data_IF_912751093179
#
_entry.id   IF_912751093179
#
_cell.length_a   1.000
_cell.length_b   1.000
_cell.length_c   1.000
_cell.angle_alpha   90.00
_cell.angle_beta   90.00
_cell.angle_gamma   90.00
#
_symmetry.space_group_name_H-M   'P 1'
#
loop_
_entity.id
_entity.type
_entity.pdbx_description
1 polymer ?
#
# COMPACT_ATOMS: atom_id res chain seq x y z
N UNK A 1 12.31 -2.76 5.23
CA UNK A 1 10.64 -2.90 6.00
C UNK A 1 10.22 -2.61 4.60
N UNK A 2 10.18 -1.32 3.75
CA UNK A 2 9.57 -0.58 2.27
C UNK A 2 9.42 -1.55 1.53
N UNK A 3 11.23 -1.92 1.31
CA UNK A 3 11.42 -2.50 0.04
C UNK A 3 10.71 -3.53 -0.74
N UNK A 4 10.09 -4.59 -0.11
CA UNK A 4 9.06 -5.57 -0.61
C UNK A 4 7.84 -4.64 -1.21
N UNK A 5 7.38 -3.56 -0.49
CA UNK A 5 6.69 -3.04 -1.18
C UNK A 5 6.90 -2.26 -2.71
N UNK A 6 7.86 -1.55 -2.96
CA UNK A 6 8.11 -1.43 -3.83
C UNK A 6 8.77 -2.36 -5.01
N UNK A 7 9.03 -3.38 -4.49
CA UNK A 7 9.07 -4.38 -5.65
C UNK A 7 7.82 -5.07 -6.45
N UNK A 8 6.84 -5.18 -5.58
CA UNK A 8 5.16 -5.27 -5.67
C UNK A 8 5.01 -4.18 -6.89
N UNK A 9 4.70 -2.76 -6.73
CA UNK A 9 4.07 -1.74 -7.47
C UNK A 9 4.89 -1.88 -8.81
N UNK A 10 5.88 -2.44 -9.55
CA UNK A 10 5.64 -2.21 -11.09
C UNK A 10 4.97 -3.25 -11.08
N UNK A 11 4.48 -4.76 -10.93
CA UNK A 11 3.47 -5.90 -11.16
C UNK A 11 2.08 -5.13 -10.99
N UNK A 12 2.15 -4.64 -10.28
CA UNK A 12 0.51 -3.67 -9.83
C UNK A 12 0.17 -3.25 -11.38
N UNK A 13 1.29 -2.31 -11.68
CA UNK A 13 1.28 -1.32 -12.77
C UNK A 13 1.57 -2.31 -14.13
N UNK A 14 1.96 -2.91 -14.40
CA UNK A 14 1.93 -4.12 -15.45
C UNK A 14 0.36 -4.63 -15.89
N UNK A 15 0.42 -5.19 -14.58
CA UNK A 15 -1.60 -5.41 -14.86
C UNK A 15 -2.55 -4.76 -14.77
N UNK A 16 -2.67 -3.32 -14.57
CA UNK A 16 -3.06 -2.20 -14.79
C UNK A 16 -3.00 -1.70 -16.46
N UNK A 17 -2.15 -2.23 -16.84
CA UNK A 17 -1.55 -1.45 -18.34
C UNK A 17 -2.28 -2.73 -19.38
N UNK A 18 -2.09 -4.49 -18.72
CA UNK A 18 -2.90 -5.31 -19.80
C UNK A 18 -4.26 -4.71 -19.76
N UNK A 19 -4.82 -4.75 -18.48
CA UNK A 19 -6.68 -4.01 -18.51
C UNK A 19 -6.99 -3.11 -19.44
N UNK A 20 -6.09 -1.95 -19.39
CA UNK A 20 -6.42 -0.74 -20.11
C UNK A 20 -5.71 -1.41 -21.34
N UNK A 21 -5.00 -1.55 -21.93
CA UNK A 21 -4.86 -2.00 -23.21
C UNK A 21 -5.23 -3.12 -24.00
N UNK A 22 -5.57 -4.12 -23.52
CA UNK A 22 -5.89 -5.44 -24.37
C UNK A 22 -7.28 -5.30 -23.62
N UNK A 23 -7.89 -5.16 -22.23
CA UNK A 23 -9.01 -5.40 -21.69
C UNK A 23 -9.04 -6.81 -21.30
N UNK A 24 -8.16 -7.38 -21.15
CA UNK A 24 -7.61 -9.01 -20.53
C UNK A 24 -6.77 -8.93 -19.66
N UNK A 25 -6.59 -9.76 -18.88
CA UNK A 25 -5.31 -10.39 -18.06
C UNK A 25 -4.11 -11.09 -18.99
N UNK A 26 -3.89 -11.14 -20.32
CA UNK A 26 -2.95 -11.59 -21.04
C UNK A 26 -1.36 -11.10 -20.61
N UNK A 27 -0.88 -10.49 -19.42
CA UNK A 27 0.40 -9.87 -18.76
C UNK A 27 0.06 -11.35 -17.86
N UNK A 28 -1.04 -10.86 -17.04
CA UNK A 28 -0.80 -11.75 -15.78
C UNK A 28 -0.25 -12.88 -16.36
N UNK A 29 -0.88 -13.47 -17.53
CA UNK A 29 -0.29 -14.96 -17.66
C UNK A 29 0.95 -14.89 -18.73
N UNK A 30 1.85 -14.02 -18.94
CA UNK A 30 3.18 -14.01 -19.24
C UNK A 30 4.07 -14.95 -18.45
N UNK A 31 5.00 -14.80 -19.59
CA UNK A 31 6.07 -15.78 -18.33
C UNK A 31 6.80 -14.66 -17.18
N UNK A 32 7.20 -15.31 -15.90
CA UNK A 32 7.08 -14.56 -14.99
C UNK A 32 8.47 -13.68 -15.04
N UNK A 33 9.52 -14.09 -16.00
CA UNK A 33 10.90 -13.80 -16.13
C UNK A 33 10.86 -12.66 -17.32
N UNK A 34 10.07 -12.55 -18.47
CA UNK A 34 9.53 -11.20 -18.88
C UNK A 34 8.85 -10.22 -18.29
N UNK A 35 7.91 -10.42 -17.42
CA UNK A 35 6.96 -9.46 -16.99
C UNK A 35 8.17 -8.98 -15.91
N UNK A 36 9.09 -9.84 -14.75
CA UNK A 36 10.14 -8.77 -14.14
C UNK A 36 11.12 -8.11 -14.65
N UNK A 37 11.42 -8.51 -16.30
CA UNK A 37 12.27 -7.92 -16.51
C UNK A 37 12.04 -6.21 -17.12
N UNK A 38 10.29 -6.36 -17.72
CA UNK A 38 9.45 -5.48 -17.48
C UNK A 38 9.17 -4.14 -16.14
N UNK A 39 8.90 -5.24 -15.32
CA UNK A 39 8.90 -3.89 -14.07
C UNK A 39 10.46 -4.01 -13.30
N UNK A 40 11.54 -4.29 -13.91
CA UNK A 40 12.63 -3.60 -13.48
C UNK A 40 12.41 -2.36 -14.38
N UNK A 41 12.44 -2.09 -15.78
CA UNK A 41 12.39 -0.92 -16.50
C UNK A 41 11.14 0.17 -15.98
N UNK A 42 10.04 -0.09 -15.49
CA UNK A 42 9.50 0.35 -15.30
C UNK A 42 9.96 1.19 -13.92
N UNK A 43 10.82 0.48 -12.97
CA UNK A 43 11.39 0.65 -11.77
C UNK A 43 12.10 1.51 -12.04
N UNK A 44 13.06 1.40 -13.07
CA UNK A 44 14.07 2.30 -12.78
C UNK A 44 13.48 3.72 -14.28
N UNK A 45 12.41 3.75 -14.69
CA UNK A 45 11.86 4.51 -14.72
C UNK A 45 11.21 5.25 -13.72
N UNK A 46 10.48 5.08 -12.39
CA UNK A 46 9.81 5.80 -11.69
C UNK A 46 10.77 6.37 -10.76
N UNK A 47 12.30 5.37 -10.33
CA UNK A 47 13.48 6.00 -9.79
C UNK A 47 14.31 7.80 -11.08
N UNK A 48 13.86 7.54 -11.93
CA UNK A 48 14.47 8.61 -12.74
C UNK A 48 13.22 9.50 -12.95
N UNK A 49 12.06 9.76 -12.29
CA UNK A 49 10.87 10.29 -12.27
C UNK A 49 11.14 10.77 -10.87
N UNK A 50 11.28 10.69 -10.15
CA UNK A 50 11.44 10.53 -8.59
C UNK A 50 12.59 11.51 -8.26
N UNK A 51 13.53 11.20 -9.64
CA UNK A 51 14.78 12.23 -8.98
C UNK A 51 14.74 13.41 -9.57
N UNK A 52 13.71 13.83 -10.19
CA UNK A 52 12.82 15.29 -10.71
C UNK A 52 12.45 16.04 -9.71
N UNK A 53 12.07 15.58 -8.84
CA UNK A 53 11.75 16.51 -7.93
C UNK A 53 10.09 16.24 -7.40
N UNK A 54 9.79 17.18 -6.10
CA UNK A 54 8.29 17.45 -5.30
C UNK A 54 7.54 17.88 -6.62
N UNK A 55 7.74 18.55 -7.25
CA UNK A 55 6.48 19.33 -8.31
C UNK A 55 5.99 17.96 -9.30
N UNK A 56 6.87 17.17 -10.06
CA UNK A 56 6.03 16.18 -10.60
C UNK A 56 5.24 15.20 -9.84
N UNK A 57 6.12 14.72 -8.67
CA UNK A 57 5.35 14.08 -7.44
C UNK A 57 3.86 14.71 -7.19
N UNK A 58 3.87 15.76 -6.65
CA UNK A 58 2.57 16.74 -6.19
C UNK A 58 1.51 16.45 -7.43
N UNK A 59 1.76 16.92 -8.68
CA UNK A 59 0.79 17.06 -10.16
C UNK A 59 0.35 14.98 -10.28
N UNK A 60 1.25 14.16 -10.25
CA UNK A 60 0.75 13.05 -10.22
C UNK A 60 0.40 12.26 -9.29
N UNK A 61 0.21 12.70 -8.03
CA UNK A 61 -0.63 12.00 -6.90
C UNK A 61 -1.74 12.78 -6.69
N UNK A 62 -2.31 14.13 -7.04
CA UNK A 62 -3.32 15.08 -7.21
C UNK A 62 -4.33 14.27 -8.49
N UNK A 63 -3.38 13.85 -9.62
CA UNK A 63 -4.57 12.96 -10.42
C UNK A 63 -4.98 11.88 -10.58
N UNK A 64 -3.42 11.01 -9.80
CA UNK A 64 -3.99 9.98 -9.36
C UNK A 64 -5.48 9.49 -8.02
N UNK A 65 -4.46 10.21 -7.14
CA UNK A 65 -5.51 10.27 -6.13
C UNK A 65 -6.73 10.95 -6.53
N UNK A 66 -7.25 11.46 -7.01
CA UNK A 66 -8.73 12.06 -7.44
C UNK A 66 -9.43 11.01 -7.73
N UNK A 67 -8.45 11.01 -9.17
CA UNK A 67 -8.97 9.67 -10.53
C UNK A 67 -9.72 8.58 -10.04
N UNK A 68 -8.44 7.41 -8.85
CA UNK A 68 -8.69 6.87 -8.23
C UNK A 68 -10.16 6.13 -7.40
N UNK A 69 -9.97 7.64 -6.46
CA UNK A 69 -11.48 8.18 -5.80
C UNK A 69 -13.14 8.47 -6.21
N UNK A 70 -12.38 8.87 -7.65
CA UNK A 70 -14.31 9.58 -8.51
C UNK A 70 -14.36 7.55 -8.52
N UNK A 71 -13.34 6.68 -9.11
CA UNK A 71 -13.60 5.14 -9.33
C UNK A 71 -14.86 4.64 -8.22
N UNK A 72 -13.63 4.50 -7.08
CA UNK A 72 -13.71 3.96 -6.13
C UNK A 72 -15.72 4.49 -5.62
N UNK A 73 -15.94 5.60 -6.04
CA UNK A 73 -17.41 6.21 -5.54
C UNK A 73 -18.18 5.73 -6.83
N UNK A 74 -17.71 5.77 -7.56
CA UNK A 74 -18.56 5.59 -9.46
C UNK A 74 -18.73 3.82 -9.10
N UNK A 75 -18.29 2.91 -8.87
CA UNK A 75 -17.96 1.65 -8.86
C UNK A 75 -19.51 1.45 -7.39
N UNK A 76 -19.12 2.22 -5.87
CA UNK A 76 -20.13 1.85 -5.05
C UNK A 76 -21.95 2.37 -5.73
N UNK A 77 -21.57 3.55 -6.26
CA UNK A 77 -22.71 4.01 -6.83
C UNK A 77 -23.70 3.31 -7.80
N UNK A 78 -23.04 2.91 -8.87
CA UNK A 78 -23.67 1.99 -9.74
C UNK A 78 -24.11 0.74 -9.28
N UNK A 79 -23.16 0.01 -8.40
CA UNK A 79 -23.55 -1.25 -7.76
C UNK A 79 -24.84 -1.35 -7.23
N UNK A 80 -24.82 -0.11 -6.24
CA UNK A 80 -26.14 0.22 -5.60
C UNK A 80 -28.00 0.35 -6.37
N UNK A 81 -27.16 1.38 -7.52
CA UNK A 81 -28.25 1.35 -8.38
C UNK A 81 -28.86 0.52 -9.32
N UNK A 82 -27.76 -0.29 -9.61
CA UNK A 82 -28.04 -1.68 -10.56
C UNK A 82 -29.43 -2.39 -10.49
N UNK A 83 -29.67 -2.89 -8.92
CA UNK A 83 -31.07 -3.48 -9.13
C UNK A 83 -31.97 -2.90 -9.72
N UNK A 84 -32.17 -1.42 -9.79
CA UNK A 84 -33.21 -0.82 -10.28
C UNK A 84 -33.11 -0.17 -11.30
N UNK A 85 -32.04 0.31 -12.09
CA UNK A 85 -31.45 0.40 -13.56
C UNK A 85 -31.39 -0.42 -14.78
N UNK A 86 -30.92 -1.95 -14.21
CA UNK A 86 -30.30 -3.17 -14.85
C UNK A 86 -31.36 -4.12 -14.48
N UNK A 87 -31.21 -5.41 -15.70
CA UNK A 87 -31.57 -6.72 -15.25
C UNK A 87 -30.30 -7.60 -14.75
N UNK A 88 -29.81 -6.79 -13.67
CA UNK A 88 -28.43 -7.49 -13.58
C UNK A 88 -28.96 -8.23 -11.58
N UNK A 89 -28.55 -9.74 -12.28
CA UNK A 89 -29.05 -10.69 -11.43
C UNK A 89 -27.85 -10.53 -10.47
N UNK A 90 -27.66 -9.58 -9.04
CA UNK A 90 -26.88 -9.81 -7.64
C UNK A 90 -27.16 -10.86 -7.00
N UNK A 91 -26.21 -11.08 -6.43
CA UNK A 91 -26.00 -12.37 -5.22
C UNK A 91 -26.82 -11.54 -4.09
N UNK A 92 -27.95 -12.80 -3.99
CA UNK A 92 -28.34 -11.95 -2.77
C UNK A 92 -27.46 -12.20 -1.08
N UNK A 93 -27.03 -11.09 -0.25
CA UNK A 93 -26.46 -11.17 0.99
C UNK A 93 -27.58 -11.52 2.21
N UNK A 94 -27.10 -12.55 2.72
CA UNK A 94 -27.82 -12.77 3.80
C UNK A 94 -27.11 -11.91 5.29
N UNK A 95 -28.28 -10.91 5.26
CA UNK A 95 -28.18 -9.54 6.50
C UNK A 95 -28.25 -10.00 7.94
N UNK A 96 -28.37 -11.39 8.07
CA UNK A 96 -28.44 -12.00 9.84
C UNK A 96 -26.77 -11.60 10.39
N UNK A 97 -26.68 -11.27 11.69
CA UNK A 97 -25.89 -11.24 12.27
C UNK A 97 -24.91 -12.20 12.19
N UNK A 98 -25.17 -13.52 12.18
CA UNK A 98 -23.99 -14.47 11.55
C UNK A 98 -23.50 -13.74 10.44
N UNK A 99 -23.78 -13.65 9.04
CA UNK A 99 -23.02 -13.21 8.67
C UNK A 99 -22.01 -12.45 8.71
N UNK A 100 -22.20 -11.20 9.84
CA UNK A 100 -21.05 -10.39 9.77
C UNK A 100 -20.20 -10.43 11.20
N UNK A 101 -20.43 -11.72 12.26
CA UNK A 101 -19.85 -12.33 13.00
C UNK A 101 -18.44 -12.91 12.39
N UNK A 102 -17.42 -12.67 12.54
CA UNK A 102 -16.07 -13.35 11.80
C UNK A 102 -15.73 -14.51 12.43
N UNK A 103 -15.69 -15.71 12.07
CA UNK A 103 -15.31 -16.98 12.31
C UNK A 103 -13.83 -16.59 13.16
N UNK A 104 -13.49 -16.71 14.18
CA UNK A 104 -12.09 -16.33 14.95
C UNK A 104 -11.17 -17.74 14.94
N UNK A 105 -10.89 -18.52 13.04
CA UNK A 105 -9.95 -19.21 13.00
C UNK A 105 -8.50 -18.71 12.66
N UNK A 106 -7.76 -19.74 12.53
CA UNK A 106 -6.28 -19.46 11.77
C UNK A 106 -6.39 -18.34 10.77
N UNK A 107 -7.56 -18.52 9.80
CA UNK A 107 -7.40 -17.82 8.16
C UNK A 107 -7.73 -16.48 8.31
N UNK A 108 -8.63 -16.36 9.96
CA UNK A 108 -9.37 -14.57 10.29
C UNK A 108 -8.09 -14.06 10.75
N UNK A 109 -6.96 -14.58 11.45
CA UNK A 109 -5.97 -13.84 11.87
C UNK A 109 -4.97 -13.35 11.11
N UNK A 110 -4.81 -14.40 10.22
CA UNK A 110 -3.94 -14.30 8.14
C UNK A 110 -4.47 -13.10 7.87
N UNK A 111 -5.81 -13.10 7.53
CA UNK A 111 -6.18 -11.95 6.60
C UNK A 111 -6.00 -10.63 7.36
N UNK A 112 -6.43 -10.47 8.75
CA UNK A 112 -6.29 -9.32 9.36
C UNK A 112 -5.28 -8.64 8.68
N UNK A 113 -4.11 -9.05 8.70
CA UNK A 113 -2.46 -8.61 8.22
C UNK A 113 -2.98 -7.91 7.23
N UNK A 114 -3.58 -9.05 6.00
CA UNK A 114 -3.71 -7.91 4.96
C UNK A 114 -4.64 -6.65 4.80
N UNK A 115 -5.49 -6.70 5.69
CA UNK A 115 -6.34 -5.73 5.71
C UNK A 115 -5.92 -4.13 6.68
N UNK A 116 -5.10 -4.99 7.66
CA UNK A 116 -4.13 -3.47 7.96
C UNK A 116 -2.83 -3.05 7.18
N UNK A 117 -2.64 -4.19 6.11
CA UNK A 117 -1.66 -3.69 5.16
C UNK A 117 -2.35 -2.74 4.03
N UNK A 118 -3.81 -2.81 3.57
CA UNK A 118 -4.61 -2.18 2.89
C UNK A 118 -4.82 -0.89 3.37
N UNK A 119 -5.46 -0.41 4.50
CA UNK A 119 -5.55 0.67 5.31
C UNK A 119 -4.59 1.45 5.46
N UNK A 120 -2.84 0.75 5.40
CA UNK A 120 -1.74 1.64 5.92
C UNK A 120 -1.67 2.46 4.52
N UNK A 121 -0.68 3.30 5.15
CA UNK A 121 0.31 3.93 4.23
C UNK A 121 0.00 5.93 4.25
N UNK A 122 -1.14 6.36 5.28
CA UNK A 122 -1.22 7.52 5.92
C UNK A 122 0.04 8.41 6.08
N UNK A 123 1.32 7.41 6.75
CA UNK A 123 1.91 8.21 7.02
C UNK A 123 3.44 8.79 5.81
N UNK A 124 3.17 8.27 4.88
CA UNK A 124 3.74 8.79 3.85
C UNK A 124 3.76 10.03 3.39
N UNK A 125 2.86 10.72 3.59
CA UNK A 125 2.16 12.27 3.55
C UNK A 125 3.29 12.88 4.47
N UNK A 126 3.70 12.78 5.42
CA UNK A 126 4.21 13.05 7.22
C UNK A 126 5.48 14.26 6.30
N UNK A 127 6.08 13.56 5.44
CA UNK A 127 7.34 14.73 5.48
C UNK A 127 6.95 15.93 4.49
N UNK A 128 5.88 15.85 3.93
CA UNK A 128 5.37 16.68 3.10
C UNK A 128 3.83 18.04 3.89
N UNK A 129 4.45 17.75 5.33
CA UNK A 129 3.24 18.38 5.85
C UNK A 129 3.59 19.79 6.06
N UNK A 130 5.04 20.03 5.88
CA UNK A 130 5.55 21.63 6.20
C UNK A 130 5.74 21.94 4.30
N UNK A 131 5.07 21.52 3.77
CA UNK A 131 4.51 22.71 2.26
C UNK A 131 2.73 22.53 2.45
N UNK A 132 2.22 22.70 3.40
CA UNK A 132 0.71 22.88 3.48
C UNK A 132 0.47 24.06 3.93
N UNK A 133 -0.19 24.92 3.37
CA UNK A 133 -0.36 26.64 4.19
C UNK A 133 -0.83 26.58 5.46
N UNK A 134 -1.46 25.42 6.41
CA UNK A 134 -1.66 25.81 7.72
C UNK A 134 -1.54 23.81 8.18
N UNK A 135 -0.55 23.80 8.24
CA UNK A 135 -0.01 22.38 8.24
C UNK A 135 -0.70 21.53 9.69
N UNK A 136 -0.77 22.29 11.10
CA UNK A 136 -1.63 21.83 12.49
C UNK A 136 -3.48 21.30 12.11
N UNK A 137 -3.57 22.15 11.27
CA UNK A 137 -5.16 21.96 11.16
C UNK A 137 -5.37 21.25 9.71
N UNK A 138 -5.00 21.56 8.89
CA UNK A 138 -5.57 21.09 7.35
C UNK A 138 -4.97 19.33 7.17
N UNK A 139 -3.57 19.31 7.70
CA UNK A 139 -3.02 17.89 8.03
C UNK A 139 -3.96 16.74 8.43
N UNK A 140 -4.33 17.51 9.98
CA UNK A 140 -5.32 16.55 10.66
C UNK A 140 -6.63 16.23 9.93
N UNK A 141 -7.24 17.60 9.50
CA UNK A 141 -8.52 17.43 8.76
C UNK A 141 -8.34 16.39 7.61
N UNK A 142 -7.56 16.63 7.00
CA UNK A 142 -6.78 15.85 5.83
C UNK A 142 -6.92 14.20 6.48
N UNK A 143 -6.14 13.64 7.42
CA UNK A 143 -6.10 12.35 7.82
C UNK A 143 -7.71 12.24 8.72
N UNK A 144 -7.94 12.63 9.13
CA UNK A 144 -9.63 12.59 9.48
C UNK A 144 -10.75 12.01 8.29
N UNK A 145 -10.61 13.15 7.22
CA UNK A 145 -11.39 12.59 6.03
C UNK A 145 -10.83 11.31 5.03
N UNK A 146 -9.63 11.02 5.11
CA UNK A 146 -8.99 9.81 4.33
C UNK A 146 -9.22 8.43 5.10
N UNK A 147 -9.37 8.95 6.81
CA UNK A 147 -9.87 7.42 7.84
C UNK A 147 -11.42 7.23 7.12
N UNK A 148 -12.31 8.23 7.59
CA UNK A 148 -13.42 7.96 6.91
C UNK A 148 -13.89 7.89 5.76
N UNK A 149 -13.30 8.23 4.35
CA UNK A 149 -13.56 7.76 2.88
C UNK A 149 -13.02 6.18 3.10
N UNK A 150 -11.90 5.98 3.55
CA UNK A 150 -11.19 4.61 3.65
C UNK A 150 -12.10 3.47 4.64
N UNK A 151 -12.93 3.89 5.48
CA UNK A 151 -13.89 3.13 5.80
C UNK A 151 -14.76 2.82 5.22
N UNK A 152 -15.84 3.94 4.73
CA UNK A 152 -16.90 4.00 3.72
C UNK A 152 -16.25 3.06 2.57
N UNK A 153 -15.57 3.57 1.85
CA UNK A 153 -15.42 2.89 0.71
C UNK A 153 -14.75 1.31 1.02
N UNK A 154 -14.32 1.00 1.76
CA UNK A 154 -14.04 -0.55 2.43
C UNK A 154 -15.23 -1.37 2.56
N UNK A 155 -15.98 -0.48 3.57
CA UNK A 155 -17.23 -0.92 4.01
C UNK A 155 -18.27 -1.75 2.45
N UNK A 156 -18.49 -0.65 1.84
CA UNK A 156 -19.49 -0.51 0.68
C UNK A 156 -18.95 -1.00 -0.49
N UNK A 157 -17.20 -1.22 -0.43
CA UNK A 157 -17.23 -1.59 -1.61
C UNK A 157 -17.02 -3.41 -1.41
N UNK A 158 -16.58 -3.83 -0.38
CA UNK A 158 -17.18 -5.20 0.26
C UNK A 158 -18.14 -5.70 0.08
N UNK A 159 -19.58 -5.28 0.67
CA UNK A 159 -20.81 -5.46 -0.05
C UNK A 159 -20.90 -5.34 -1.48
N UNK A 160 -20.53 -4.45 -2.05
CA UNK A 160 -20.66 -4.28 -3.59
C UNK A 160 -20.14 -5.41 -4.18
N UNK A 161 -18.80 -5.84 -3.91
CA UNK A 161 -18.37 -6.99 -4.84
C UNK A 161 -18.87 -8.39 -4.21
N UNK A 162 -19.19 -8.39 -3.28
CA UNK A 162 -19.96 -9.33 -2.16
C UNK A 162 -21.94 -9.69 -3.10
N UNK A 163 -22.03 -8.63 -3.59
CA UNK A 163 -22.98 -8.87 -4.34
C UNK A 163 -23.13 -9.23 -5.73
N UNK A 164 -21.78 -9.31 -6.17
CA UNK A 164 -21.44 -9.55 -7.65
C UNK A 164 -20.74 -10.76 -7.52
N UNK A 165 -20.29 -10.96 -7.25
CA UNK A 165 -19.53 -12.50 -6.82
C UNK A 165 -19.81 -13.65 -6.11
N UNK A 166 -20.04 -14.97 -6.50
CA UNK A 166 -20.65 -15.79 -5.28
C UNK A 166 -19.06 -16.10 -4.40
N UNK A 167 -19.67 -16.42 -2.84
CA UNK A 167 -18.65 -16.46 -2.10
C UNK A 167 -18.03 -18.17 -2.45
N UNK A 168 -18.83 -18.79 -2.70
CA UNK A 168 -18.92 -20.36 -3.18
C UNK A 168 -17.99 -20.40 -4.52
N UNK A 169 -17.61 -19.65 -5.15
CA UNK A 169 -17.17 -19.71 -6.53
C UNK A 169 -16.49 -18.56 -6.93
N UNK A 170 -15.45 -18.49 -5.94
CA UNK A 170 -14.44 -17.20 -6.24
C UNK A 170 -13.29 -17.39 -7.12
N UNK A 171 -13.15 -16.51 -8.24
CA UNK A 171 -12.36 -16.60 -8.71
C UNK A 171 -10.69 -17.01 -8.19
N UNK A 172 -10.03 -17.78 -9.14
CA UNK A 172 -8.03 -18.16 -8.01
C UNK A 172 -7.82 -16.75 -8.01
N UNK A 173 -7.74 -15.98 -9.12
CA UNK A 173 -7.10 -14.69 -9.19
C UNK A 173 -7.63 -13.92 -9.19
N UNK A 174 -8.89 -13.68 -8.36
CA UNK A 174 -9.34 -11.99 -7.81
C UNK A 174 -8.39 -11.62 -6.95
N UNK A 175 -7.53 -11.99 -6.11
CA UNK A 175 -6.42 -10.79 -5.31
C UNK A 175 -5.64 -10.01 -6.68
N UNK A 176 -5.34 -10.76 -7.65
CA UNK A 176 -4.80 -10.03 -8.94
C UNK A 176 -5.33 -9.25 -9.80
N UNK A 177 -6.75 -9.64 -10.37
CA UNK A 177 -7.86 -9.10 -11.28
C UNK A 177 -9.36 -8.81 -10.79
N UNK A 178 -9.27 -9.14 -9.64
CA UNK A 178 -11.02 -8.84 -9.14
C UNK A 178 -11.69 -7.05 -9.40
N UNK A 179 -10.25 -6.55 -9.02
CA UNK A 179 -11.46 -5.55 -9.39
C UNK A 179 -11.67 -4.66 -10.89
N UNK A 180 -10.63 -5.43 -11.73
CA UNK A 180 -10.85 -5.25 -13.37
C UNK A 180 -12.05 -6.02 -13.83
N UNK A 181 -12.26 -7.58 -12.91
CA UNK A 181 -13.57 -8.41 -13.22
C UNK A 181 -14.88 -7.97 -12.97
N UNK A 182 -14.74 -6.92 -11.68
CA UNK A 182 -15.55 -6.05 -11.09
C UNK A 182 -16.73 -4.93 -11.76
N UNK A 183 -15.48 -4.04 -12.74
CA UNK A 183 -15.74 -3.06 -13.74
C UNK A 183 -16.37 -3.64 -14.89
N UNK A 184 -15.58 -4.54 -15.51
CA UNK A 184 -16.32 -5.60 -16.37
C UNK A 184 -17.81 -6.05 -16.65
N UNK A 185 -18.18 -6.75 -15.45
CA UNK A 185 -19.35 -7.06 -14.90
C UNK A 185 -20.37 -5.89 -15.21
N UNK A 186 -19.78 -4.79 -14.34
CA UNK A 186 -20.17 -3.52 -14.32
C UNK A 186 -20.99 -2.83 -15.42
N UNK A 187 -19.80 -3.30 -16.91
CA UNK A 187 -20.27 -2.78 -17.83
C UNK A 187 -21.37 -3.53 -18.23
N UNK A 188 -21.32 -5.19 -18.40
CA UNK A 188 -22.29 -5.89 -18.94
C UNK A 188 -23.76 -5.36 -18.17
N UNK A 189 -23.92 -5.08 -16.61
CA UNK A 189 -25.01 -4.75 -16.14
C UNK A 189 -25.49 -3.63 -17.21
N UNK A 190 -24.87 -2.36 -17.25
CA UNK A 190 -25.27 -1.43 -18.11
C UNK A 190 -25.49 -1.29 -19.27
N UNK A 191 -25.07 -2.40 -20.21
CA UNK A 191 -24.75 -2.67 -21.37
C UNK A 191 -23.86 -1.41 -22.33
N UNK A 192 -22.66 -0.72 -21.49
CA UNK A 192 -21.58 0.01 -21.72
C UNK A 192 -20.76 -0.78 -22.42
N UNK A 193 -20.82 -2.18 -22.52
CA UNK A 193 -18.80 -2.89 -22.88
C UNK A 193 -18.21 -2.83 -21.74
N UNK A 194 -16.98 -2.77 -22.45
CA UNK A 194 -16.15 -2.67 -21.39
C UNK A 194 -15.26 -0.89 -21.26
N UNK A 195 -16.19 0.05 -21.35
CA UNK A 195 -15.91 1.58 -20.60
C UNK A 195 -15.49 1.22 -19.30
N UNK A 196 -16.41 0.95 -18.56
CA UNK A 196 -15.97 0.90 -17.27
C UNK A 196 -14.65 0.29 -16.91
N UNK A 197 -14.51 -0.89 -17.33
CA UNK A 197 -12.92 -1.60 -16.67
C UNK A 197 -11.69 -0.86 -17.37
N UNK A 198 -11.71 -0.14 -19.06
CA UNK A 198 -10.90 0.66 -19.47
C UNK A 198 -11.05 2.02 -18.45
N UNK A 199 -11.81 2.74 -18.25
CA UNK A 199 -11.50 3.80 -17.20
C UNK A 199 -10.67 3.62 -15.96
N UNK A 200 -11.03 2.63 -15.37
CA UNK A 200 -10.69 1.98 -14.15
C UNK A 200 -9.49 2.00 -14.27
N UNK A 201 -8.56 1.02 -15.48
CA UNK A 201 -7.58 0.22 -15.59
C UNK A 201 -6.80 1.26 -16.17
N UNK A 202 -6.99 2.52 -16.61
CA UNK A 202 -6.53 3.26 -17.19
C UNK A 202 -6.15 4.66 -15.68
N UNK A 203 -7.11 4.73 -15.10
CA UNK A 203 -6.95 5.46 -13.88
C UNK A 203 -5.86 4.66 -13.05
N UNK A 204 -6.39 3.67 -12.34
CA UNK A 204 -5.12 2.46 -11.61
C UNK A 204 -4.28 2.49 -12.25
N UNK A 205 -3.76 2.18 -13.14
CA UNK A 205 -2.40 2.25 -13.90
C UNK A 205 -1.59 3.46 -13.71
N UNK A 206 -2.47 4.99 -13.91
CA UNK A 206 -1.92 6.39 -13.44
C UNK A 206 -1.47 5.93 -12.01
N UNK A 207 -2.71 5.31 -11.33
CA UNK A 207 -2.47 5.59 -9.74
C UNK A 207 -1.41 4.76 -9.26
N UNK A 208 -0.72 3.19 -9.25
CA UNK A 208 0.06 2.77 -9.30
C UNK A 208 1.61 3.06 -9.48
N UNK A 209 1.38 3.97 -10.53
CA UNK A 209 2.82 4.29 -10.95
C UNK A 209 3.07 5.68 -10.14
N UNK A 210 1.86 6.44 -10.02
CA UNK A 210 2.04 7.56 -9.03
C UNK A 210 2.56 7.59 -7.28
N UNK A 211 2.07 6.24 -7.07
CA UNK A 211 2.05 5.44 -5.81
C UNK A 211 3.58 4.62 -5.90
N UNK A 212 3.86 4.21 -7.12
CA UNK A 212 5.12 3.66 -6.93
C UNK A 212 6.24 4.98 -6.77
N UNK A 213 5.92 6.12 -7.63
CA UNK A 213 6.73 7.16 -7.52
C UNK A 213 7.27 7.80 -6.05
N UNK A 214 5.90 8.60 -5.45
CA UNK A 214 6.27 8.58 -4.11
C UNK A 214 6.02 7.36 -3.25
N UNK A 215 6.46 6.46 -3.14
CA UNK A 215 6.90 5.40 -2.34
C UNK A 215 8.56 5.06 -2.23
N UNK A 216 8.96 5.85 -3.40
CA UNK A 216 10.59 5.75 -3.58
C UNK A 216 10.83 7.35 -2.63
N UNK A 217 10.35 8.50 -3.23
CA UNK A 217 10.80 9.40 -2.26
C UNK A 217 10.45 9.93 -1.12
N UNK A 218 9.64 9.27 -0.73
CA UNK A 218 8.67 9.65 0.95
C UNK A 218 9.35 8.91 1.67
N UNK A 219 9.54 7.60 1.86
CA UNK A 219 9.91 7.45 3.01
C UNK A 219 11.35 7.39 3.10
N UNK A 220 12.12 7.80 2.27
CA UNK A 220 13.80 8.24 1.91
C UNK A 220 13.74 9.88 2.37
N UNK A 221 12.59 10.56 2.39
CA UNK A 221 12.64 11.99 3.15
C UNK A 221 12.29 11.73 4.62
N UNK A 222 11.50 10.81 4.85
CA UNK A 222 11.33 10.63 6.02
C UNK A 222 12.54 10.25 6.91
N UNK A 223 13.26 9.20 6.34
CA UNK A 223 14.57 8.72 6.96
C UNK A 223 15.66 10.14 7.26
N UNK A 224 15.68 10.47 5.76
CA UNK A 224 16.59 11.65 5.63
C UNK A 224 16.91 13.16 6.53
N UNK A 225 15.45 13.87 6.42
CA UNK A 225 15.10 14.60 6.87
C UNK A 225 15.03 14.94 8.71
N UNK A 226 14.80 13.55 8.48
CA UNK A 226 14.58 13.75 10.09
C UNK A 226 15.55 12.59 10.54
N UNK A 227 16.54 12.52 10.16
CA UNK A 227 17.63 11.48 10.44
C UNK A 227 19.02 12.00 11.36
N UNK A 228 19.27 11.67 12.22
CA UNK A 228 20.52 12.51 12.23
C UNK A 228 21.89 11.28 12.16
N UNK A 229 23.04 12.49 11.65
CA UNK A 229 24.03 12.09 10.73
C UNK A 229 24.90 11.47 11.78
N UNK A 230 24.85 11.07 12.99
CA UNK A 230 25.87 10.11 13.76
C UNK A 230 25.30 8.53 13.56
N UNK A 231 23.81 8.41 13.01
CA UNK A 231 23.38 7.22 12.48
C UNK A 231 23.10 6.90 11.03
N UNK A 232 23.12 8.00 10.07
CA UNK A 232 23.21 7.62 8.70
C UNK A 232 24.68 8.10 8.10
N UNK A 233 24.91 7.21 7.37
CA UNK A 233 26.11 7.91 6.28
C UNK A 233 25.73 9.15 5.61
N UNK A 234 26.86 10.16 5.96
CA UNK A 234 26.71 11.17 5.72
C UNK A 234 26.68 11.59 4.21
N UNK A 235 27.16 10.28 3.75
CA UNK A 235 26.90 10.51 1.52
C UNK A 235 25.48 10.28 1.23
N UNK A 236 24.81 9.75 2.07
CA UNK A 236 23.01 9.66 1.83
C UNK A 236 22.50 11.06 1.72
N UNK A 237 22.89 12.01 2.27
CA UNK A 237 22.17 13.09 2.46
C UNK A 237 22.11 13.99 1.36
N UNK A 238 23.19 13.33 0.45
CA UNK A 238 23.51 14.32 -1.07
C UNK A 238 22.49 14.49 -1.47
N UNK A 239 21.85 15.97 -2.17
CA UNK A 239 20.73 16.20 -3.01
C UNK A 239 21.12 16.69 -4.41
N UNK A 240 20.33 16.40 -5.30
CA UNK A 240 20.54 17.36 -6.71
C UNK A 240 20.22 17.92 -6.61
N UNK A 241 20.44 18.84 -7.52
CA UNK A 241 20.05 20.24 -8.19
C UNK A 241 18.34 20.39 -7.93
N UNK A 242 17.35 19.41 -7.68
CA UNK A 242 15.98 19.32 -7.93
C UNK A 242 15.90 18.91 -6.50
N UNK A 243 16.25 18.67 -5.09
CA UNK A 243 16.39 18.52 -4.27
C UNK A 243 16.01 16.84 -3.87
N UNK A 244 16.52 16.13 -4.54
CA UNK A 244 16.46 14.45 -4.54
C UNK A 244 17.25 13.97 -4.43
N UNK A 245 17.68 13.18 -2.79
CA UNK A 245 18.70 12.66 -1.99
C UNK A 245 18.89 11.28 -3.29
N UNK A 246 20.10 11.55 -4.26
CA UNK A 246 20.60 10.64 -5.07
C UNK A 246 21.11 9.19 -4.93
N UNK A 247 21.98 9.32 -3.76
CA UNK A 247 22.69 8.85 -3.43
C UNK A 247 21.93 7.48 -2.37
N UNK A 248 20.85 8.00 -1.78
CA UNK A 248 19.60 7.31 -1.21
C UNK A 248 18.86 6.82 -1.95
N UNK A 249 18.59 7.06 -2.90
CA UNK A 249 17.69 6.87 -4.37
C UNK A 249 18.91 5.40 -5.04
N UNK A 250 19.99 5.62 -5.38
CA UNK A 250 21.06 4.26 -6.04
C UNK A 250 20.79 3.18 -4.86
N UNK A 251 20.46 3.56 -3.56
CA UNK A 251 20.32 2.53 -2.62
C UNK A 251 19.57 1.72 -2.77
N UNK A 252 18.31 2.50 -2.85
CA UNK A 252 16.92 1.53 -3.61
C UNK A 252 16.96 0.79 -4.27
N UNK A 253 17.71 1.79 -5.70
CA UNK A 253 17.73 0.85 -6.91
C UNK A 253 18.64 -0.70 -6.59
N UNK A 254 19.48 -0.28 -6.54
CA UNK A 254 20.03 -1.84 -5.94
C UNK A 254 19.17 -2.83 -5.24
N UNK A 255 19.16 -2.34 -3.65
CA UNK A 255 17.77 -3.41 -3.12
C UNK A 255 16.58 -3.51 -3.74
N UNK A 256 16.22 -3.26 -4.32
CA UNK A 256 14.92 -3.37 -4.89
C UNK A 256 14.54 -3.87 -6.23
N UNK A 257 15.90 -3.45 -7.15
CA UNK A 257 16.26 -4.26 -8.19
C UNK A 257 16.73 -5.94 -7.89
N UNK A 258 17.36 -6.05 -7.22
CA UNK A 258 17.62 -7.55 -6.77
C UNK A 258 16.20 -8.38 -5.92
N UNK A 259 15.28 -7.89 -5.23
CA UNK A 259 14.03 -8.02 -5.01
C UNK A 259 12.89 -8.36 -5.94
N UNK A 260 13.06 -7.56 -7.30
CA UNK A 260 12.23 -7.45 -8.80
C UNK A 260 12.76 -8.79 -9.35
N UNK A 261 13.86 -9.15 -9.62
CA UNK A 261 14.84 -9.93 -10.50
C UNK A 261 15.20 -11.56 -9.37
N UNK A 262 15.40 -11.55 -8.44
CA UNK A 262 15.37 -12.98 -7.55
C UNK A 262 13.75 -13.81 -7.88
N UNK A 263 13.03 -13.32 -7.24
CA UNK A 263 11.67 -14.45 -7.45
C UNK A 263 11.45 -14.52 -9.06
N UNK A 264 11.66 -13.94 -10.30
CA UNK A 264 11.85 -14.90 -11.18
C UNK A 264 12.56 -15.87 -11.54
N UNK A 265 13.34 -16.15 -10.62
CA UNK A 265 14.17 -17.70 -11.12
C UNK A 265 13.45 -19.05 -10.10
N UNK A 266 12.41 -18.18 -9.62
CA UNK A 266 11.79 -19.39 -8.17
C UNK A 266 10.09 -19.30 -8.30
N UNK A 267 9.62 -18.78 -9.15
CA UNK A 267 8.04 -18.46 -8.94
C UNK A 267 7.81 -18.43 -10.46
N UNK A 268 6.17 -19.54 -10.98
CA UNK A 268 5.91 -19.94 -11.75
C UNK A 268 5.07 -19.37 -12.44
N UNK A 269 4.49 -18.65 -11.74
CA UNK A 269 3.29 -17.54 -12.69
C UNK A 269 3.37 -16.09 -11.69
N UNK A 270 3.16 -14.94 -12.40
CA UNK A 270 3.06 -13.73 -12.14
C UNK A 270 1.53 -13.59 -11.07
N UNK A 271 0.71 -14.38 -10.87
CA UNK A 271 -0.48 -14.12 -9.95
C UNK A 271 0.12 -14.58 -8.38
N UNK A 272 1.20 -16.12 -8.72
CA UNK A 272 1.43 -16.86 -7.38
C UNK A 272 2.68 -15.29 -6.52
N UNK A 273 3.52 -14.95 -8.31
CA UNK A 273 4.60 -14.11 -7.44
C UNK A 273 3.60 -12.37 -6.89
N UNK A 274 2.18 -12.23 -7.44
CA UNK A 274 1.81 -11.23 -6.76
C UNK A 274 1.04 -11.27 -5.37
N UNK A 275 0.65 -12.65 -5.30
CA UNK A 275 0.32 -13.40 -4.37
C UNK A 275 1.11 -12.96 -3.03
N UNK A 276 2.56 -13.79 -3.29
CA UNK A 276 3.42 -13.72 -1.98
C UNK A 276 3.81 -12.48 -1.81
N UNK A 277 3.79 -11.07 -2.75
CA UNK A 277 4.33 -10.26 -2.60
C UNK A 277 3.33 -9.16 -1.49
N UNK A 278 2.04 -9.42 -1.49
CA UNK A 278 0.94 -9.11 -1.13
C UNK A 278 1.45 -9.38 0.63
N UNK A 279 1.61 -10.73 0.86
CA UNK A 279 1.60 -11.70 1.87
C UNK A 279 2.45 -11.13 2.26
N UNK A 280 3.75 -10.68 2.10
CA UNK A 280 5.14 -10.40 2.60
C UNK A 280 4.64 -9.14 2.95
N UNK A 281 4.36 -8.19 2.46
CA UNK A 281 3.86 -6.64 2.88
C UNK A 281 2.74 -6.55 3.55
N UNK A 282 2.18 -7.77 4.12
CA UNK A 282 1.40 -7.89 4.79
C UNK A 282 2.03 -7.80 6.10
N UNK A 283 2.98 -8.69 6.21
CA UNK A 283 3.67 -8.81 7.64
C UNK A 283 4.74 -7.50 7.34
N UNK A 284 5.68 -7.01 6.46
CA UNK A 284 6.63 -6.54 7.10
C UNK A 284 5.53 -4.64 6.78
N UNK A 285 5.22 -4.72 6.27
CA UNK A 285 4.77 -2.70 6.40
C UNK A 285 4.02 -2.88 8.26
N UNK A 286 2.89 -3.48 8.40
CA UNK A 286 2.89 -3.19 9.98
C UNK A 286 3.64 -3.01 10.91
N UNK A 287 4.32 -3.96 10.61
CA UNK A 287 6.20 -3.88 11.59
C UNK A 287 6.03 -2.58 11.85
N UNK A 288 6.19 -1.21 10.70
CA UNK A 288 6.80 -0.05 11.25
C UNK A 288 5.39 0.31 11.87
N UNK A 289 4.44 0.57 12.11
CA UNK A 289 3.57 0.84 13.02
C UNK A 289 3.61 0.67 14.27
N UNK A 290 3.98 -0.66 14.76
CA UNK A 290 4.69 -0.52 15.71
C UNK A 290 4.74 0.48 16.46
N UNK A 291 6.10 1.07 16.07
CA UNK A 291 7.06 2.10 16.38
C UNK A 291 6.00 3.13 16.57
N UNK A 292 5.56 3.32 15.48
CA UNK A 292 4.54 4.95 15.53
C UNK A 292 3.91 4.80 16.40
N UNK A 293 3.00 3.90 16.93
CA UNK A 293 2.50 3.65 18.19
C UNK A 293 3.09 3.53 19.30
N UNK A 294 4.00 3.38 19.52
CA UNK A 294 5.12 3.68 20.72
C UNK A 294 5.76 4.74 20.74
N UNK A 295 6.19 5.45 19.82
CA UNK A 295 6.15 7.00 19.56
C UNK A 295 5.29 8.10 20.20
N UNK A 296 3.61 7.73 19.44
CA UNK A 296 2.75 7.95 20.23
C UNK A 296 1.78 8.01 21.61
N UNK A 297 2.94 6.86 22.43
CA UNK A 297 2.49 6.48 23.64
C UNK A 297 3.47 7.31 24.41
N UNK A 298 5.11 7.19 23.78
CA UNK A 298 6.11 7.89 24.50
C UNK A 298 5.49 9.77 24.40
N UNK A 299 5.08 10.40 23.28
CA UNK A 299 4.67 11.74 23.31
C UNK A 299 3.28 12.10 23.67
N UNK A 300 2.52 11.09 24.23
CA UNK A 300 1.38 11.18 25.32
C UNK A 300 1.84 11.05 26.51
N UNK A 301 3.09 10.61 27.20
CA UNK A 301 3.37 10.52 28.40
C UNK A 301 4.23 11.92 28.74
N UNK A 302 5.22 12.54 28.08
CA UNK A 302 5.95 13.37 27.79
C UNK A 302 5.60 14.98 27.55
N UNK A 303 4.74 14.61 26.48
CA UNK A 303 4.38 16.00 25.93
C UNK A 303 3.94 17.05 26.73
N UNK A 304 3.53 17.19 27.74
CA UNK A 304 3.84 18.71 28.79
C UNK A 304 5.10 19.35 28.15
N UNK A 305 6.32 18.72 27.84
CA UNK A 305 7.24 19.11 27.39
C UNK A 305 7.50 20.00 26.16
N UNK A 306 6.03 19.56 25.07
CA UNK A 306 6.51 20.06 23.83
C UNK A 306 5.54 20.69 23.61
N UNK A 307 5.54 22.12 22.86
CA UNK A 307 4.44 22.50 22.55
C UNK A 307 3.74 21.99 21.36
N UNK A 308 2.29 21.73 21.61
CA UNK A 308 1.70 21.27 20.98
C UNK A 308 0.18 22.08 19.82
N UNK A 309 0.00 22.42 18.80
CA UNK A 309 -0.86 23.46 18.04
C UNK A 309 -2.35 22.43 18.16
N UNK A 310 -2.10 21.12 17.92
CA UNK A 310 -3.28 20.45 17.71
C UNK A 310 -3.17 18.88 18.80
N UNK A 311 -4.67 18.71 19.51
CA UNK A 311 -4.66 17.38 20.36
C UNK A 311 -5.74 16.69 19.47
N UNK A 312 -5.38 15.70 18.97
CA UNK A 312 -6.96 14.93 18.26
C UNK A 312 -7.66 13.71 19.15
N UNK A 313 -6.77 13.39 20.45
CA UNK A 313 -7.73 13.28 21.76
C UNK A 313 -6.67 14.04 22.97
N UNK A 314 -7.72 14.67 23.59
CA UNK A 314 -7.37 16.06 24.59
C UNK A 314 -7.19 15.13 25.80
N UNK A 315 -7.44 14.31 26.54
CA UNK A 315 -7.87 13.07 27.22
C UNK A 315 -5.98 12.22 27.50
N UNK A 316 -5.07 12.29 28.08
CA UNK A 316 -3.90 11.80 28.50
C UNK A 316 -3.98 10.16 28.49
N UNK A 317 -4.88 9.68 29.26
CA UNK A 317 -5.27 8.60 29.43
C UNK A 317 -5.60 7.59 28.34
N UNK A 318 -6.58 8.90 27.74
CA UNK A 318 -7.79 7.82 26.38
C UNK A 318 -6.82 8.02 25.70
N UNK A 319 -5.87 8.72 25.59
CA UNK A 319 -4.88 8.83 24.55
C UNK A 319 -4.11 7.88 24.36
N UNK A 320 -3.41 7.23 25.96
CA UNK A 320 -2.62 6.28 25.51
C UNK A 320 -3.32 4.80 26.00
N UNK A 321 -4.41 4.80 25.81
CA UNK A 321 -5.33 3.53 25.74
C UNK A 321 -5.51 3.62 24.65
N UNK A 322 -5.57 4.05 23.54
CA UNK A 322 -5.88 3.82 21.88
C UNK A 322 -4.82 3.59 21.58
N UNK A 323 -3.46 4.43 21.74
CA UNK A 323 -2.24 3.84 21.94
C UNK A 323 -1.94 2.51 21.44
N UNK A 324 -2.00 1.78 22.93
CA UNK A 324 -2.09 0.76 23.31
C UNK A 324 -2.67 -0.16 22.44
N UNK A 325 -4.09 -0.03 22.45
CA UNK A 325 -5.18 -0.97 21.82
C UNK A 325 -4.66 -1.08 20.63
N UNK A 326 -3.93 0.30 19.74
CA UNK A 326 -3.66 -0.03 18.05
C UNK A 326 -2.12 -0.53 18.16
N UNK A 327 -1.49 -0.73 19.03
CA UNK A 327 -0.01 -1.45 19.14
C UNK A 327 -0.59 -3.00 19.46
N UNK A 328 -1.71 -3.24 20.29
CA UNK A 328 -1.58 -4.56 20.36
C UNK A 328 -2.55 -5.28 19.23
N UNK A 329 -3.93 -4.49 18.91
CA UNK A 329 -4.11 -5.03 17.54
C UNK A 329 -3.09 -5.35 16.25
N UNK A 330 -2.20 -4.55 16.13
CA UNK A 330 -1.52 -4.63 15.24
C UNK A 330 -0.32 -5.75 15.09
N UNK A 331 -0.15 -5.82 16.41
CA UNK A 331 0.95 -6.93 16.50
C UNK A 331 0.56 -8.63 16.41
N UNK A 332 -0.84 -8.34 16.31
CA UNK A 332 -1.60 -9.31 16.61
C UNK A 332 -1.96 -9.89 14.90
N UNK A 333 -2.35 -8.72 14.51
CA UNK A 333 -2.00 -8.71 12.46
C UNK A 333 -1.13 -9.53 12.57
N UNK A 334 0.56 -8.81 12.59
CA UNK A 334 2.04 -9.12 11.80
C UNK A 334 1.74 -10.29 12.67
N UNK A 335 1.53 -10.52 13.68
CA UNK A 335 1.83 -12.45 14.29
C UNK A 335 1.05 -13.28 13.16
N UNK A 336 -0.39 -12.88 13.37
CA UNK A 336 -0.99 -13.80 12.35
C UNK A 336 -0.61 -13.79 10.84
N UNK A 337 -0.15 -12.90 10.27
CA UNK A 337 0.34 -12.05 8.80
C UNK A 337 1.59 -13.30 8.59
N UNK A 338 2.53 -14.02 9.37
CA UNK A 338 3.56 -15.03 9.21
C UNK A 338 3.38 -16.08 9.23
N UNK A 339 2.13 -16.33 10.02
CA UNK A 339 1.85 -17.68 9.39
C UNK A 339 1.67 -18.01 7.87
N UNK A 340 1.47 -19.06 7.15
CA UNK A 340 1.32 -20.06 6.31
C UNK A 340 1.67 -21.39 6.31
N UNK A 341 0.62 -21.92 5.54
CA UNK A 341 0.53 -23.36 5.56
C UNK A 341 2.00 -23.88 4.22
N UNK A 342 2.10 -22.69 2.74
CA UNK A 342 3.30 -23.19 2.36
C UNK A 342 4.94 -22.51 3.14
N UNK A 343 5.62 -24.02 3.11
CA UNK A 343 6.74 -23.34 4.11
C UNK A 343 7.88 -22.46 3.44
N UNK A 344 7.63 -22.51 2.04
CA UNK A 344 8.21 -21.43 1.44
C UNK A 344 7.85 -20.06 1.84
N UNK A 345 6.85 -19.36 2.06
CA UNK A 345 6.07 -18.46 2.00
C UNK A 345 6.19 -18.51 3.69
N UNK A 346 6.16 -19.61 4.26
CA UNK A 346 6.76 -19.09 6.04
C UNK A 346 8.13 -18.03 6.41
N UNK A 347 9.18 -19.13 5.28
CA UNK A 347 10.67 -19.00 5.77
C UNK A 347 10.51 -16.91 4.93
N UNK A 348 9.90 -16.91 4.06
CA UNK A 348 10.14 -15.95 3.46
C UNK A 348 9.43 -14.72 4.47
N UNK A 349 8.61 -14.73 4.72
CA UNK A 349 7.85 -14.14 6.07
C UNK A 349 8.37 -13.91 7.30
N UNK A 350 9.24 -14.95 7.84
CA UNK A 350 10.26 -14.51 8.88
C UNK A 350 11.49 -13.80 8.73
N UNK A 351 11.95 -14.17 7.34
CA UNK A 351 13.46 -14.50 7.30
C UNK A 351 13.85 -12.72 6.93
N UNK A 352 12.26 -12.34 5.67
CA UNK A 352 12.85 -11.43 5.07
C UNK A 352 12.54 -9.64 5.83
N UNK A 353 11.56 -9.75 6.99
CA UNK A 353 11.54 -8.84 8.06
C UNK A 353 13.44 -8.23 8.88
N UNK A 354 13.79 -10.05 9.32
CA UNK A 354 14.74 -9.36 9.84
C UNK A 354 15.55 -9.33 8.83
N UNK A 355 16.00 -9.77 7.54
CA UNK A 355 16.88 -9.57 7.08
C UNK A 355 16.74 -7.87 6.51
N UNK A 356 16.03 -7.16 6.71
CA UNK A 356 15.16 -5.80 6.41
C UNK A 356 16.15 -4.95 7.75
N UNK A 357 15.53 -5.60 8.60
CA UNK A 357 15.79 -4.84 9.85
C UNK A 357 17.48 -4.95 10.01
N UNK A 358 17.89 -6.19 10.19
CA UNK A 358 19.60 -5.93 10.21
C UNK A 358 20.00 -5.38 9.14
N UNK A 359 20.01 -5.21 8.01
CA UNK A 359 20.44 -3.92 7.03
C UNK A 359 20.44 -2.86 7.39
N UNK A 360 19.34 -2.73 8.07
CA UNK A 360 19.14 -0.66 8.61
C UNK A 360 20.56 -0.69 9.55
N UNK A 361 20.43 -1.98 10.81
CA UNK A 361 21.20 -1.55 11.89
C UNK A 361 22.84 -1.38 11.24
N UNK A 362 22.96 -1.78 9.81
CA UNK A 362 24.21 -1.93 9.66
C UNK A 362 24.70 -0.22 9.27
N UNK A 363 23.42 0.25 9.25
CA UNK A 363 23.88 1.95 8.44
C UNK A 363 24.29 3.00 10.07
N UNK A 364 24.49 2.56 10.89
CA UNK A 364 24.92 3.32 12.09
C UNK A 364 26.17 2.96 12.13
N UNK A 365 27.08 1.56 11.67
CA UNK A 365 28.10 1.27 11.75
C UNK A 365 29.23 1.62 10.51
N UNK A 366 28.41 2.20 9.19
CA UNK A 366 28.85 2.92 8.33
C UNK A 366 28.89 4.55 8.44
N UNK A 367 28.18 4.83 9.18
CA UNK A 367 27.62 6.34 9.60
C UNK A 367 29.16 6.34 10.84
N UNK A 368 29.41 6.12 11.43
CA UNK A 368 30.20 6.21 12.20
C UNK A 368 32.03 6.25 11.49
N UNK A 369 31.83 5.08 10.51
CA UNK A 369 33.49 4.83 9.51
C UNK A 369 33.79 6.09 8.58
N UNK A 370 31.75 6.80 8.37
CA UNK A 370 32.06 8.22 7.20
C UNK A 370 32.62 9.04 7.70
N UNK A 371 31.70 9.38 9.21
CA UNK A 371 32.12 10.64 9.70
C UNK A 371 33.58 10.43 10.66
N UNK A 372 34.74 9.29 10.64
CA UNK A 372 36.06 9.63 10.74
C UNK A 372 36.90 10.31 9.49
#
# INVERSE_FOLDING_TARGET
VHMPYLSQKPNSFMIATSWAIFQDKRISDMDTRLMQLACLAIFLLAIYLASKGISILKKLSTLAGTSMFIMSILFILLMIAAPALTDAQLNTIDWSLKTFIPKFDISFFTNISILVFAVGGCEKISPYVNEMKDPARGFSKGMIALAVMVAVTAILGTISLGMMFDSNNIPNDLMTNGAYYAFQELGEYYHVGNLFVIAYAVTNMIGQFAVLIISIDAPLRMLLDSGDKRYIPEVLFKKNKNGAYVNGHKLILVIVSLLIVVPAFGIGSVDELVKWLVKLNAVCMPLRYLWVFVAYIALKKTGEKFGREYYFVKNKALGILIGVWCFVFTAIACIGGIYSEDVFQLMLNIATPIVLILLGLILPYFAKKSNR
#
